data_IF_096395218487
#
_entry.id   IF_096395218487
#
_cell.length_a   1.000
_cell.length_b   1.000
_cell.length_c   1.000
_cell.angle_alpha   90.00
_cell.angle_beta   90.00
_cell.angle_gamma   90.00
#
_symmetry.space_group_name_H-M   'P 1'
#
loop_
_entity.id
_entity.type
_entity.pdbx_description
1 polymer ?
#
# COMPACT_ATOMS: atom_id res chain seq x y z
N UNK A 1 -0.52 -9.49 -27.95
CA UNK A 1 -1.16 -8.24 -28.42
C UNK A 1 -0.51 -6.97 -27.75
N UNK A 2 -1.24 -6.35 -28.86
CA UNK A 2 -0.76 -4.75 -28.31
C UNK A 2 -1.61 -4.22 -27.40
N UNK A 3 -1.56 -3.28 -26.33
CA UNK A 3 -2.24 -3.07 -25.53
C UNK A 3 -2.60 -1.32 -25.56
N UNK A 4 -3.59 -0.53 -26.12
CA UNK A 4 -3.62 0.73 -25.80
C UNK A 4 -3.81 1.38 -24.87
N UNK A 5 -2.43 1.99 -25.54
CA UNK A 5 -1.72 3.07 -24.25
C UNK A 5 -2.16 4.67 -24.58
N UNK A 6 -2.24 5.28 -22.99
CA UNK A 6 -3.20 6.80 -23.80
C UNK A 6 -2.10 7.45 -23.35
N UNK A 7 -0.96 7.36 -22.53
CA UNK A 7 -0.17 8.49 -22.83
C UNK A 7 0.68 8.59 -23.38
N UNK A 8 1.22 7.70 -24.28
CA UNK A 8 2.00 7.90 -25.56
C UNK A 8 3.50 8.34 -25.05
N UNK A 9 3.80 7.44 -23.83
CA UNK A 9 5.22 8.05 -23.79
C UNK A 9 5.97 6.49 -23.00
N UNK A 10 7.02 6.26 -23.15
CA UNK A 10 7.93 4.96 -22.65
C UNK A 10 8.89 5.00 -21.46
N UNK A 11 9.83 4.43 -21.58
CA UNK A 11 10.55 4.16 -21.13
C UNK A 11 11.64 5.65 -20.47
N UNK A 12 12.19 6.56 -21.27
CA UNK A 12 12.53 7.43 -21.25
C UNK A 12 12.07 8.37 -20.42
N UNK A 13 10.72 8.77 -21.02
CA UNK A 13 10.28 9.84 -20.12
C UNK A 13 9.62 9.58 -19.16
N UNK A 14 9.69 8.03 -18.26
CA UNK A 14 9.31 7.71 -17.22
C UNK A 14 10.86 7.74 -16.42
N UNK A 15 11.75 7.56 -17.10
CA UNK A 15 13.19 8.42 -16.21
C UNK A 15 13.50 9.65 -16.05
N UNK A 16 13.14 10.50 -17.02
CA UNK A 16 13.24 11.87 -17.08
C UNK A 16 11.94 12.64 -15.96
N UNK A 17 11.05 11.44 -15.53
CA UNK A 17 9.55 12.71 -15.69
C UNK A 17 9.57 12.60 -13.89
N UNK A 18 9.93 10.86 -13.54
CA UNK A 18 9.92 10.20 -12.49
C UNK A 18 11.00 9.86 -11.74
N UNK A 19 11.57 9.28 -12.13
CA UNK A 19 12.89 8.59 -11.25
C UNK A 19 13.87 9.98 -11.29
N UNK A 20 14.34 10.45 -12.29
CA UNK A 20 15.26 11.74 -11.90
C UNK A 20 14.59 12.59 -10.81
N UNK A 21 13.32 12.97 -10.78
CA UNK A 21 12.78 13.70 -10.11
C UNK A 21 12.32 13.02 -8.78
N UNK A 22 12.84 11.74 -8.54
CA UNK A 22 12.73 11.13 -6.71
C UNK A 22 11.49 10.52 -6.66
N UNK A 23 10.37 11.01 -7.55
CA UNK A 23 8.92 10.63 -7.18
C UNK A 23 8.26 9.04 -7.54
N UNK A 24 9.81 8.56 -7.69
CA UNK A 24 9.64 7.14 -7.81
C UNK A 24 8.91 6.46 -6.65
N UNK A 25 7.97 5.91 -6.43
CA UNK A 25 7.50 4.94 -5.00
C UNK A 25 7.97 3.75 -5.16
N UNK A 26 8.82 3.37 -5.79
CA UNK A 26 9.36 1.83 -5.68
C UNK A 26 8.50 0.81 -5.95
N UNK A 27 7.43 0.46 -6.13
CA UNK A 27 6.31 -0.31 -6.47
C UNK A 27 7.23 -1.47 -6.89
N UNK A 28 7.64 -1.49 -7.69
CA UNK A 28 8.17 -2.85 -8.67
C UNK A 28 7.44 -2.95 -9.81
N UNK A 29 6.05 -2.20 -10.29
CA UNK A 29 5.18 -2.55 -11.38
C UNK A 29 6.03 -2.60 -12.76
N UNK A 30 6.81 -1.40 -13.31
CA UNK A 30 7.56 -1.49 -14.34
C UNK A 30 8.24 -2.72 -14.07
N UNK A 31 8.91 -2.89 -13.26
CA UNK A 31 10.24 -3.97 -13.69
C UNK A 31 10.11 -5.54 -13.59
N UNK A 32 8.98 -6.06 -13.80
CA UNK A 32 8.33 -7.32 -14.11
C UNK A 32 7.77 -7.33 -15.64
N UNK A 33 8.21 -6.30 -16.30
CA UNK A 33 7.39 -6.53 -17.64
C UNK A 33 8.66 -5.72 -18.70
N UNK A 34 9.67 -5.07 -18.25
CA UNK A 34 10.93 -4.34 -18.59
C UNK A 34 12.04 -4.71 -18.62
N UNK A 35 12.92 -5.54 -19.36
CA UNK A 35 14.16 -5.83 -19.25
C UNK A 35 15.05 -4.24 -19.05
N UNK A 36 14.51 -3.44 -19.07
CA UNK A 36 15.90 -2.53 -19.03
C UNK A 36 15.33 -1.54 -17.47
N UNK A 37 14.28 -2.27 -16.58
CA UNK A 37 14.31 -1.83 -15.23
C UNK A 37 14.87 -2.50 -14.78
N UNK A 38 15.56 -2.30 -13.31
CA UNK A 38 15.76 -3.33 -12.81
C UNK A 38 15.80 -2.58 -10.93
N UNK A 39 15.62 -3.34 -9.62
CA UNK A 39 16.03 -2.91 -8.93
C UNK A 39 17.05 -2.81 -8.15
N UNK A 40 17.71 -1.83 -7.84
CA UNK A 40 19.10 -1.95 -6.54
C UNK A 40 18.22 -1.72 -5.01
N UNK A 41 18.84 -2.60 -4.61
CA UNK A 41 18.07 -2.40 -2.89
C UNK A 41 16.29 -1.87 -3.24
N UNK A 42 16.62 -0.39 -2.32
CA UNK A 42 14.84 0.02 -2.68
C UNK A 42 14.80 1.16 -3.88
N UNK A 43 15.53 1.05 -5.02
CA UNK A 43 15.42 2.05 -5.96
C UNK A 43 15.36 0.90 -7.37
N UNK A 44 14.21 1.85 -8.03
CA UNK A 44 14.33 1.43 -9.36
C UNK A 44 15.21 2.08 -10.09
N UNK A 45 16.33 1.58 -10.98
CA UNK A 45 16.79 2.06 -12.13
C UNK A 45 16.44 1.87 -13.22
N UNK A 46 16.75 2.65 -14.16
CA UNK A 46 16.68 2.82 -15.93
C UNK A 46 18.28 1.91 -16.25
N UNK A 47 18.69 1.14 -16.76
CA UNK A 47 19.90 0.59 -17.28
C UNK A 47 20.06 1.23 -18.49
N UNK A 48 19.03 1.19 -19.41
CA UNK A 48 19.11 2.22 -20.83
C UNK A 48 17.75 2.25 -21.39
N UNK A 49 17.66 3.03 -21.67
CA UNK A 49 16.22 3.04 -22.43
C UNK A 49 16.11 2.19 -23.49
N UNK A 50 14.40 1.60 -23.69
CA UNK A 50 14.75 0.45 -25.02
C UNK A 50 13.88 1.09 -25.81
N UNK A 51 14.25 2.37 -26.45
CA UNK A 51 14.10 3.29 -27.76
C UNK A 51 12.56 3.14 -28.38
N UNK A 52 11.81 2.46 -27.21
CA UNK A 52 9.83 2.14 -27.42
C UNK A 52 9.60 3.71 -27.03
N UNK A 53 8.77 4.52 -27.99
CA UNK A 53 7.98 5.56 -28.15
C UNK A 53 6.76 5.20 -26.57
N UNK A 54 6.39 4.41 -26.99
CA UNK A 54 5.34 4.16 -25.74
C UNK A 54 5.72 2.38 -25.15
N UNK A 55 5.58 3.05 -23.49
CA UNK A 55 6.13 1.73 -22.64
C UNK A 55 4.90 1.94 -22.14
N UNK A 56 4.34 0.25 -21.85
CA UNK A 56 3.28 0.02 -20.27
C UNK A 56 3.89 0.40 -18.88
N UNK A 57 5.43 0.49 -19.19
CA UNK A 57 5.94 0.79 -17.86
C UNK A 57 5.77 2.30 -17.18
N UNK A 58 5.59 3.79 -18.34
CA UNK A 58 4.74 5.00 -17.83
C UNK A 58 3.55 4.59 -17.73
N UNK A 59 3.14 3.88 -18.42
CA UNK A 59 1.48 4.23 -18.64
C UNK A 59 1.27 3.51 -16.97
N UNK A 60 1.63 2.56 -16.48
CA UNK A 60 1.21 1.92 -15.30
C UNK A 60 2.07 2.46 -13.73
N UNK A 61 2.33 3.46 -13.86
CA UNK A 61 3.52 3.93 -13.04
C UNK A 61 2.37 4.88 -12.16
N UNK A 62 2.43 5.05 -10.72
CA UNK A 62 1.31 5.31 -10.14
C UNK A 62 1.49 7.13 -10.15
N UNK A 63 2.47 7.43 -10.67
CA UNK A 63 3.44 8.84 -10.49
C UNK A 63 3.50 9.12 -11.97
N UNK A 64 2.81 8.89 -12.94
CA UNK A 64 2.03 9.29 -13.97
C UNK A 64 0.46 9.72 -13.86
N UNK A 65 -0.16 10.08 -15.16
CA UNK A 65 -1.54 10.56 -14.84
C UNK A 65 -2.04 9.38 -14.17
N UNK A 66 -2.64 9.84 -13.52
CA UNK A 66 -3.87 8.95 -12.07
C UNK A 66 -5.66 9.38 -12.18
N UNK A 67 -5.74 8.66 -13.18
CA UNK A 67 -7.49 8.90 -13.09
C UNK A 67 -8.20 8.15 -11.92
N UNK A 68 -8.28 8.78 -10.89
CA UNK A 68 -8.57 7.95 -9.78
C UNK A 68 -10.79 7.93 -9.87
N UNK A 69 -11.03 8.89 -10.34
CA UNK A 69 -12.37 8.47 -10.51
C UNK A 69 -12.93 7.67 -11.54
N UNK A 70 -11.75 7.00 -12.57
CA UNK A 70 -12.17 6.07 -13.70
C UNK A 70 -12.01 5.03 -13.09
N UNK A 71 -10.86 5.06 -12.30
CA UNK A 71 -10.33 3.30 -11.39
C UNK A 71 -11.37 3.46 -10.75
N UNK A 72 -12.05 4.45 -9.86
CA UNK A 72 -13.47 4.30 -9.12
C UNK A 72 -14.49 3.45 -9.50
N UNK A 73 -14.79 4.07 -10.77
CA UNK A 73 -15.88 3.30 -11.79
C UNK A 73 -15.69 2.02 -12.21
N UNK A 74 -14.69 1.96 -12.66
CA UNK A 74 -14.03 0.30 -12.70
C UNK A 74 -14.03 -0.85 -11.56
N UNK A 75 -14.05 -0.53 -10.58
CA UNK A 75 -13.83 -1.39 -9.23
C UNK A 75 -14.98 -1.26 -8.73
N UNK A 76 -15.93 -0.45 -8.24
CA UNK A 76 -16.32 0.03 -7.70
C UNK A 76 -18.26 0.34 -8.30
N UNK A 77 -18.10 0.68 -9.99
CA UNK A 77 -19.44 1.07 -10.61
C UNK A 77 -19.82 2.20 -10.05
N UNK A 78 -18.91 2.91 -9.49
CA UNK A 78 -19.36 4.06 -9.17
C UNK A 78 -18.01 5.60 -8.74
N UNK A 79 -18.39 6.42 -9.77
CA UNK A 79 -17.22 7.94 -9.38
C UNK A 79 -17.13 7.75 -7.80
N UNK A 80 -15.98 8.82 -7.38
CA UNK A 80 -16.22 9.22 -6.08
C UNK A 80 -16.97 10.54 -6.05
N UNK A 81 -17.62 10.53 -4.91
CA UNK A 81 -18.74 11.38 -4.18
C UNK A 81 -18.15 12.45 -3.41
N UNK A 82 -18.81 13.34 -2.41
CA UNK A 82 -18.63 13.68 -1.34
C UNK A 82 -18.31 12.10 0.12
N UNK A 83 -19.07 11.66 -0.07
CA UNK A 83 -19.02 10.45 0.97
C UNK A 83 -17.65 9.59 1.21
N UNK A 84 -17.16 9.91 -0.20
CA UNK A 84 -15.92 9.26 -0.68
C UNK A 84 -14.74 9.67 -0.65
N UNK A 85 -14.73 11.13 -0.05
CA UNK A 85 -13.67 11.53 -0.80
C UNK A 85 -12.34 11.65 0.13
N UNK A 86 -12.60 11.68 1.45
CA UNK A 86 -11.57 11.42 2.31
C UNK A 86 -11.17 9.74 2.26
N UNK A 87 -12.68 8.76 2.68
CA UNK A 87 -11.95 7.26 2.75
C UNK A 87 -11.79 6.66 1.53
N UNK A 88 -11.98 7.03 0.43
CA UNK A 88 -12.68 6.32 -0.68
C UNK A 88 -13.72 5.67 -0.95
N UNK A 89 -14.60 5.18 -1.84
CA UNK A 89 -16.00 4.37 -1.89
C UNK A 89 -15.54 3.44 -0.74
N UNK A 90 -16.24 2.64 0.18
CA UNK A 90 -16.30 1.61 1.26
C UNK A 90 -17.89 1.56 1.21
N UNK A 91 -18.59 0.34 1.57
CA UNK A 91 -19.09 -0.46 2.40
C UNK A 91 -19.47 -0.41 3.49
N UNK A 92 -18.36 -0.29 4.41
CA UNK A 92 -18.14 -0.52 6.00
C UNK A 92 -16.70 -0.15 6.20
N UNK A 93 -16.52 0.25 7.45
CA UNK A 93 -15.53 0.67 8.05
C UNK A 93 -16.07 0.41 9.81
N UNK A 94 -15.16 -0.56 10.00
CA UNK A 94 -15.24 -1.76 11.37
C UNK A 94 -13.31 -1.80 12.14
N UNK A 95 -13.88 -2.23 13.19
CA UNK A 95 -12.43 -2.86 13.62
C UNK A 95 -12.68 -4.60 13.16
N UNK A 96 -11.37 -5.31 13.31
CA UNK A 96 -11.16 -6.45 12.62
C UNK A 96 -10.06 -7.28 13.39
N UNK A 97 -9.81 -8.07 13.88
CA UNK A 97 -9.01 -9.23 14.11
C UNK A 97 -8.84 -10.84 13.75
N UNK A 98 -8.11 -10.96 12.97
CA UNK A 98 -8.09 -12.96 13.37
C UNK A 98 -8.62 -13.52 14.63
N UNK A 99 -9.33 -14.29 14.33
CA UNK A 99 -9.81 -15.45 15.39
C UNK A 99 -9.04 -16.43 16.32
N UNK A 100 -7.66 -16.36 15.18
CA UNK A 100 -6.68 -17.21 15.68
C UNK A 100 -5.35 -17.13 16.60
N UNK A 101 -5.21 -17.21 17.29
CA UNK A 101 -4.39 -16.50 18.35
C UNK A 101 -2.92 -16.50 18.11
N UNK A 102 -2.18 -18.13 17.48
CA UNK A 102 -1.16 -17.95 16.70
C UNK A 102 -0.80 -16.96 15.04
N UNK A 103 -1.83 -16.58 14.92
CA UNK A 103 -1.75 -14.98 13.32
C UNK A 103 -1.67 -13.78 14.46
N UNK A 104 -2.10 -13.77 15.84
CA UNK A 104 -2.37 -12.25 16.12
C UNK A 104 -0.59 -12.43 16.77
N UNK A 105 -0.29 -13.65 17.39
CA UNK A 105 0.98 -13.51 18.11
C UNK A 105 2.53 -12.99 16.95
N UNK A 106 2.13 -13.47 15.81
CA UNK A 106 3.14 -13.08 14.78
C UNK A 106 3.00 -11.65 14.03
N UNK A 107 1.49 -11.22 13.84
CA UNK A 107 1.09 -9.71 13.24
C UNK A 107 1.45 -8.78 13.93
N UNK A 108 1.49 -7.59 13.39
CA UNK A 108 1.57 -6.31 13.56
C UNK A 108 0.31 -5.59 14.95
N UNK A 109 -0.60 -6.19 14.17
CA UNK A 109 -1.21 -5.42 15.73
C UNK A 109 -2.56 -6.85 15.16
N UNK A 110 -3.86 -6.57 14.81
CA UNK A 110 -4.89 -7.40 15.15
C UNK A 110 -5.37 -8.93 14.11
N UNK A 111 -4.10 -8.79 13.07
CA UNK A 111 -3.36 -9.86 12.34
C UNK A 111 -4.90 -10.26 11.30
N UNK A 112 -5.51 -9.09 11.16
CA UNK A 112 -6.51 -8.83 9.82
C UNK A 112 -6.11 -9.74 8.74
N UNK A 113 -5.12 -8.88 8.13
CA UNK A 113 -4.84 -8.97 6.68
C UNK A 113 -4.01 -10.87 6.57
N UNK A 114 -3.08 -11.39 7.72
CA UNK A 114 -2.31 -12.50 7.43
C UNK A 114 -4.06 -12.92 7.89
N UNK A 115 -5.02 -13.26 8.90
CA UNK A 115 -6.14 -14.24 8.93
C UNK A 115 -7.00 -14.40 8.11
N UNK A 116 -7.00 -13.09 7.08
CA UNK A 116 -7.76 -13.19 5.74
C UNK A 116 -7.17 -14.03 4.88
N UNK A 117 -6.11 -13.78 4.60
CA UNK A 117 -4.99 -14.47 3.47
C UNK A 117 -5.06 -16.09 3.40
N UNK A 118 -4.57 -16.80 5.36
CA UNK A 118 -4.90 -17.92 5.64
C UNK A 118 -6.01 -18.70 5.71
N UNK A 119 -6.82 -17.96 5.62
CA UNK A 119 -8.70 -18.28 5.47
C UNK A 119 -8.69 -18.85 3.98
N UNK A 120 -8.05 -17.41 3.00
CA UNK A 120 -8.61 -17.27 1.54
C UNK A 120 -7.35 -18.54 0.66
N UNK A 121 -6.81 -18.76 1.48
CA UNK A 121 -6.21 -19.85 0.76
C UNK A 121 -6.74 -21.28 1.62
N UNK A 122 -6.96 -21.58 2.84
CA UNK A 122 -7.45 -22.94 3.01
C UNK A 122 -8.75 -22.99 2.07
N UNK A 123 -9.38 -22.46 1.73
CA UNK A 123 -10.98 -22.27 1.25
C UNK A 123 -10.70 -22.21 -0.14
N UNK A 124 -9.41 -22.55 -1.12
CA UNK A 124 -8.94 -22.44 -2.44
C UNK A 124 -9.75 -21.15 -3.05
N UNK A 125 -10.15 -19.90 -2.38
CA UNK A 125 -9.81 -18.46 -3.04
C UNK A 125 -8.95 -18.01 -3.42
N UNK A 126 -7.99 -18.44 -3.04
CA UNK A 126 -6.76 -17.87 -3.71
C UNK A 126 -5.69 -19.21 -3.65
N UNK A 127 -4.63 -19.23 -4.47
CA UNK A 127 -4.18 -20.39 -4.55
C UNK A 127 -2.20 -19.80 -4.48
N UNK A 128 -2.28 -18.16 -4.42
CA UNK A 128 -1.01 -17.81 -3.96
C UNK A 128 -0.86 -16.35 -3.29
N UNK A 129 -0.19 -15.60 -2.89
CA UNK A 129 -0.24 -14.33 -2.43
C UNK A 129 1.07 -13.49 -2.73
N UNK A 130 1.29 -12.50 -3.31
CA UNK A 130 2.23 -10.97 -3.71
C UNK A 130 2.28 -10.85 -1.95
N UNK A 131 3.23 -10.84 -1.24
CA UNK A 131 3.70 -10.23 0.42
C UNK A 131 5.14 -9.55 0.27
N UNK A 132 5.43 -9.23 1.75
CA UNK A 132 6.80 -8.99 1.70
C UNK A 132 7.31 -9.10 2.36
N UNK A 133 8.38 -9.95 2.80
CA UNK A 133 9.35 -10.79 3.30
C UNK A 133 10.55 -9.66 3.78
N UNK A 134 11.34 -10.30 4.51
CA UNK A 134 12.65 -9.71 4.60
C UNK A 134 13.55 -10.24 3.59
N UNK A 135 14.69 -9.73 3.47
CA UNK A 135 15.53 -10.08 2.33
C UNK A 135 16.78 -10.96 2.78
N UNK A 136 17.09 -11.93 2.17
CA UNK A 136 18.32 -12.91 3.05
C UNK A 136 20.01 -12.22 2.70
N UNK A 137 20.11 -11.14 1.96
CA UNK A 137 21.10 -10.69 1.19
C UNK A 137 21.52 -9.63 2.32
N UNK A 138 20.28 -8.53 2.69
CA UNK A 138 20.16 -7.48 3.44
C UNK A 138 19.57 -7.79 4.28
N UNK A 139 20.04 -6.83 5.18
CA UNK A 139 19.17 -7.14 6.92
C UNK A 139 18.58 -5.52 7.05
N UNK A 140 17.37 -5.90 7.03
CA UNK A 140 16.00 -5.40 7.42
C UNK A 140 15.48 -4.54 5.88
N UNK A 141 15.87 -5.11 4.83
CA UNK A 141 15.91 -4.73 3.60
C UNK A 141 14.45 -5.69 2.89
N UNK A 142 13.13 -5.30 2.78
CA UNK A 142 11.99 -5.60 2.15
C UNK A 142 12.31 -6.31 0.65
N UNK A 143 11.61 -7.17 0.74
CA UNK A 143 11.94 -7.77 -0.48
C UNK A 143 10.42 -8.62 -1.15
N UNK A 144 9.88 -8.88 -2.49
CA UNK A 144 8.91 -9.21 -2.80
C UNK A 144 9.08 -11.01 -2.53
N UNK A 145 7.54 -11.30 -1.81
CA UNK A 145 7.59 -12.88 -1.63
C UNK A 145 6.34 -13.48 -2.57
N UNK A 146 6.10 -14.51 -3.12
CA UNK A 146 5.14 -15.43 -3.57
C UNK A 146 5.16 -16.29 -2.85
N UNK A 147 3.97 -16.36 -1.39
CA UNK A 147 3.56 -17.19 -0.74
C UNK A 147 2.41 -18.10 -1.27
N UNK A 148 2.63 -19.07 -0.76
CA UNK A 148 1.31 -20.27 -1.32
C UNK A 148 0.96 -21.11 -0.44
N UNK A 149 1.78 -21.10 0.82
CA UNK A 149 1.23 -22.05 2.08
C UNK A 149 1.49 -21.08 3.32
N UNK A 150 0.50 -21.21 4.42
CA UNK A 150 0.11 -20.78 5.54
C UNK A 150 1.46 -20.19 5.93
N UNK A 151 2.47 -21.11 5.99
CA UNK A 151 3.59 -20.84 6.71
C UNK A 151 4.51 -19.69 6.06
N UNK A 152 4.67 -19.59 4.80
CA UNK A 152 5.37 -18.38 4.11
C UNK A 152 4.35 -17.22 4.33
N UNK A 153 3.06 -17.17 4.17
CA UNK A 153 2.15 -16.61 4.68
C UNK A 153 2.73 -15.32 6.32
N UNK A 154 2.93 -16.43 6.58
CA UNK A 154 3.10 -15.71 8.68
C UNK A 154 4.71 -15.23 8.39
N UNK A 155 5.60 -16.11 8.26
CA UNK A 155 6.88 -15.64 7.50
C UNK A 155 6.63 -14.06 7.17
N UNK A 156 5.87 -13.82 6.46
CA UNK A 156 5.85 -12.48 5.70
C UNK A 156 5.16 -11.55 6.38
N UNK A 157 4.29 -11.95 7.84
CA UNK A 157 3.77 -11.06 9.05
C UNK A 157 4.64 -9.70 9.44
N UNK A 158 3.28 -8.49 9.91
CA UNK A 158 4.76 -7.39 10.37
C UNK A 158 5.11 -6.56 9.45
N UNK A 159 4.74 -5.21 9.86
CA UNK A 159 5.18 -3.71 8.88
C UNK A 159 6.68 -3.69 8.51
N UNK A 160 6.84 -3.88 7.18
CA UNK A 160 8.31 -2.74 6.80
C UNK A 160 7.89 -1.81 6.17
N UNK A 161 8.59 -0.63 7.24
CA UNK A 161 8.49 1.03 6.32
C UNK A 161 9.42 1.34 5.78
N UNK A 162 10.40 0.80 5.18
CA UNK A 162 11.08 0.70 4.04
C UNK A 162 10.22 0.89 2.81
N UNK A 163 10.84 1.13 1.55
CA UNK A 163 10.40 0.72 0.40
C UNK A 163 10.55 -0.71 0.06
N UNK A 164 9.17 -1.33 -0.50
CA UNK A 164 9.20 -2.58 -0.97
C UNK A 164 8.64 -2.66 -2.29
N UNK A 165 9.10 -3.01 -4.03
CA UNK A 165 9.00 -3.23 -4.88
C UNK A 165 7.94 -4.44 -5.09
N UNK A 166 7.28 -4.68 -4.45
CA UNK A 166 6.16 -6.00 -4.32
C UNK A 166 5.69 -6.21 -5.45
N UNK A 167 5.49 -5.87 -7.02
CA UNK A 167 4.91 -5.67 -7.80
C UNK A 167 5.97 -6.26 -8.96
N UNK A 168 7.68 -6.54 -8.42
CA UNK A 168 8.44 -6.96 -9.52
C UNK A 168 8.33 -8.39 -10.02
N UNK A 169 7.59 -9.13 -8.70
CA UNK A 169 7.41 -10.65 -9.08
C UNK A 169 5.63 -10.99 -9.56
N UNK A 170 5.35 -9.53 -10.10
CA UNK A 170 4.09 -9.90 -10.42
C UNK A 170 3.70 -10.98 -11.82
N UNK A 171 4.90 -11.02 -12.59
CA UNK A 171 4.10 -11.43 -14.17
C UNK A 171 4.65 -12.94 -13.79
N UNK A 172 5.92 -13.32 -12.65
CA UNK A 172 5.70 -14.75 -12.36
C UNK A 172 5.13 -15.21 -11.51
N UNK A 173 4.39 -14.62 -10.94
CA UNK A 173 3.15 -15.04 -10.17
C UNK A 173 2.32 -15.34 -10.72
N UNK A 174 1.80 -14.85 -11.66
CA UNK A 174 1.04 -15.02 -12.75
C UNK A 174 1.10 -15.81 -13.45
N UNK A 175 1.93 -16.71 -13.96
CA UNK A 175 1.71 -18.10 -14.22
C UNK A 175 2.06 -19.12 -13.36
N UNK A 176 2.47 -18.95 -11.91
CA UNK A 176 2.73 -19.96 -11.20
C UNK A 176 0.78 -20.41 -10.22
N UNK A 177 0.02 -18.98 -10.50
CA UNK A 177 -0.95 -18.73 -9.74
C UNK A 177 -2.14 -18.62 -10.35
N UNK A 178 -3.36 -18.97 -10.09
CA UNK A 178 -4.65 -18.77 -10.89
C UNK A 178 -5.46 -17.71 -10.33
N UNK A 179 -5.33 -17.78 -9.19
CA UNK A 179 -6.33 -16.88 -8.38
C UNK A 179 -5.02 -16.18 -6.96
N UNK A 180 -4.57 -15.07 -7.41
CA UNK A 180 -3.36 -14.61 -6.79
C UNK A 180 -4.63 -13.20 -6.17
N UNK A 181 -4.15 -13.61 -4.33
CA UNK A 181 -4.04 -12.16 -3.74
C UNK A 181 -2.85 -11.26 -3.94
N UNK A 182 -3.16 -10.20 -3.58
CA UNK A 182 -1.72 -8.82 -4.13
C UNK A 182 -2.02 -8.25 -2.43
N UNK A 183 -1.03 -7.56 -1.43
CA UNK A 183 -1.01 -7.03 -0.23
C UNK A 183 0.45 -5.76 -0.73
N UNK A 184 -0.31 -5.11 -0.52
CA UNK A 184 0.47 -3.82 -0.86
C UNK A 184 -0.37 -2.26 -0.20
N UNK A 185 0.69 -1.29 -0.41
CA UNK A 185 0.28 -0.06 0.06
C UNK A 185 -0.37 1.15 -0.93
N UNK A 186 -0.86 2.36 -0.78
CA UNK A 186 -1.82 2.85 -1.39
C UNK A 186 -1.57 2.66 -3.30
N UNK A 187 0.13 3.47 -3.50
CA UNK A 187 0.30 3.90 -4.02
C UNK A 187 0.60 2.34 -5.26
N UNK A 188 0.83 1.36 -4.65
CA UNK A 188 1.46 -0.13 -5.30
C UNK A 188 0.03 -0.28 -5.81
N UNK A 189 -0.87 -0.47 -5.07
CA UNK A 189 -2.61 -0.47 -5.30
C UNK A 189 -2.99 -0.15 -6.81
N UNK A 190 -2.58 1.48 -7.07
CA UNK A 190 -2.62 2.33 -8.14
C UNK A 190 -2.16 1.47 -9.48
N UNK A 191 -0.93 1.14 -8.89
CA UNK A 191 0.05 0.98 -9.92
C UNK A 191 -0.53 -0.90 -10.31
N UNK A 192 -0.82 -1.50 -9.59
CA UNK A 192 -1.20 -3.04 -9.68
C UNK A 192 -2.92 -2.49 -10.40
N UNK A 193 -3.48 -1.69 -9.76
CA UNK A 193 -4.85 -1.67 -10.60
C UNK A 193 -4.86 -0.54 -11.97
N UNK A 194 -4.05 0.35 -12.23
CA UNK A 194 -3.65 0.97 -13.61
C UNK A 194 -3.01 -0.16 -14.76
N UNK A 195 -2.46 -1.15 -14.21
CA UNK A 195 -1.80 -2.37 -14.85
C UNK A 195 -2.94 -3.64 -15.07
N UNK A 196 -3.76 -3.62 -14.37
CA UNK A 196 -5.17 -4.22 -14.49
C UNK A 196 -6.05 -3.88 -15.89
N UNK A 197 -6.25 -1.97 -15.96
CA UNK A 197 -7.06 -1.01 -16.84
C UNK A 197 -6.70 -1.93 -18.60
N UNK A 198 -4.89 -1.76 -18.27
CA UNK A 198 -3.93 -1.47 -19.22
C UNK A 198 -4.39 -3.23 -20.07
N UNK A 199 -4.29 -4.54 -18.59
CA UNK A 199 -4.14 -5.50 -19.40
C UNK A 199 -5.64 -6.39 -18.40
N UNK A 200 -6.72 -6.50 -18.77
CA UNK A 200 -7.83 -6.77 -18.44
C UNK A 200 -7.59 -8.23 -17.93
N UNK A 201 -6.67 -9.30 -18.56
CA UNK A 201 -6.27 -10.56 -17.97
C UNK A 201 -5.64 -10.52 -16.62
N UNK A 202 -4.68 -9.86 -16.43
CA UNK A 202 -4.36 -10.00 -15.00
C UNK A 202 -5.42 -9.43 -14.03
N UNK A 203 -6.48 -8.37 -14.47
CA UNK A 203 -7.64 -8.76 -13.19
C UNK A 203 -8.83 -9.83 -13.47
N UNK A 204 -8.53 -11.21 -14.18
CA UNK A 204 -9.01 -12.37 -14.02
C UNK A 204 -8.35 -12.84 -13.37
N UNK A 205 -6.73 -12.87 -13.40
CA UNK A 205 -6.15 -14.03 -12.25
C UNK A 205 -6.37 -13.50 -10.46
N UNK A 206 -5.92 -11.72 -10.57
CA UNK A 206 -5.92 -11.00 -9.13
C UNK A 206 -7.36 -10.96 -8.39
N UNK A 207 -7.11 -12.37 -7.82
CA UNK A 207 -8.55 -12.64 -6.82
C UNK A 207 -8.75 -11.75 -6.02
N UNK A 208 -7.69 -11.68 -5.05
CA UNK A 208 -7.77 -10.35 -3.77
C UNK A 208 -7.13 -8.91 -3.87
N UNK A 209 -7.31 -8.14 -3.39
CA UNK A 209 -6.44 -6.63 -3.51
C UNK A 209 -6.45 -6.42 -2.12
N UNK A 210 -5.58 -6.64 -1.01
CA UNK A 210 -5.68 -6.09 0.22
C UNK A 210 -4.81 -4.51 0.28
N UNK A 211 -5.29 -3.67 0.64
CA UNK A 211 -4.46 -2.39 0.43
C UNK A 211 -3.63 -2.10 2.20
N UNK A 212 -3.10 -1.80 2.51
CA UNK A 212 -2.54 -1.19 3.71
C UNK A 212 -2.52 0.02 4.21
N UNK A 213 -3.10 0.77 5.23
CA UNK A 213 -2.82 2.25 5.41
C UNK A 213 -1.41 2.88 5.64
N UNK A 214 -0.93 4.26 5.20
CA UNK A 214 0.09 4.41 4.58
C UNK A 214 -0.07 5.88 4.78
N UNK A 215 0.79 6.17 5.73
CA UNK A 215 1.21 7.87 5.74
C UNK A 215 2.65 8.19 4.98
N UNK A 216 3.80 7.09 4.98
CA UNK A 216 5.07 7.26 4.67
C UNK A 216 5.65 6.28 4.25
N UNK A 217 6.58 6.02 3.69
CA UNK A 217 7.94 4.91 3.92
C UNK A 217 9.28 6.00 3.93
N UNK A 218 9.93 4.98 4.65
CA UNK A 218 11.00 5.51 5.07
C UNK A 218 11.80 5.32 3.71
N UNK A 219 13.39 5.78 4.10
CA UNK A 219 14.62 5.46 3.42
C UNK A 219 15.43 4.40 3.78
N UNK A 220 15.41 3.16 3.18
CA UNK A 220 16.56 2.04 3.65
C UNK A 220 17.84 2.62 4.01
N UNK A 221 18.54 3.27 3.26
CA UNK A 221 19.75 3.42 3.62
C UNK A 221 19.85 4.74 5.23
N UNK A 222 19.32 5.65 4.65
CA UNK A 222 19.19 6.46 6.17
C UNK A 222 18.54 5.57 7.46
N UNK A 223 17.53 4.78 7.50
CA UNK A 223 16.98 4.08 8.71
C UNK A 223 18.04 2.82 8.92
N UNK A 224 18.54 2.09 8.44
CA UNK A 224 19.39 1.64 8.32
C UNK A 224 21.37 2.07 9.22
N UNK A 225 21.42 2.94 8.23
CA UNK A 225 22.62 3.68 9.02
C UNK A 225 22.28 4.22 10.60
N UNK A 226 21.04 5.12 10.43
CA UNK A 226 21.15 5.57 12.07
C UNK A 226 20.18 4.58 12.88
N UNK A 227 20.36 3.11 12.31
CA UNK A 227 19.75 1.99 13.51
C UNK A 227 20.89 1.19 13.70
N UNK A 228 22.06 1.01 12.97
CA UNK A 228 22.98 0.22 13.04
C UNK A 228 24.25 1.47 14.03
N UNK A 229 23.47 2.46 14.27
CA UNK A 229 24.76 3.27 15.20
C UNK A 229 24.10 3.13 17.09
N UNK A 230 23.13 2.83 17.02
CA UNK A 230 22.38 2.79 18.08
C UNK A 230 21.73 1.21 18.56
N UNK A 231 21.74 0.21 18.01
CA UNK A 231 21.57 -0.81 18.02
C UNK A 231 22.34 -2.15 16.87
N UNK A 232 22.13 -3.51 17.59
CA UNK A 232 22.99 -4.72 16.22
C UNK A 232 21.50 -4.90 15.54
N UNK A 233 21.53 -4.10 14.48
CA UNK A 233 20.23 -4.65 13.73
C UNK A 233 20.25 -6.01 13.14
N UNK A 234 20.82 -6.51 13.38
CA UNK A 234 20.42 -8.62 12.82
C UNK A 234 19.56 -9.55 13.82
N UNK A 235 19.44 -7.96 15.14
CA UNK A 235 18.55 -8.68 16.15
C UNK A 235 17.27 -8.05 15.84
N UNK A 236 17.49 -7.59 14.98
CA UNK A 236 16.08 -6.95 14.98
C UNK A 236 14.99 -7.99 14.03
N UNK A 237 13.51 -7.64 14.79
CA UNK A 237 12.60 -8.98 14.39
C UNK A 237 11.54 -8.39 13.86
N UNK A 238 11.35 -6.83 13.93
CA UNK A 238 10.19 -5.98 13.76
C UNK A 238 10.64 -4.53 14.27
N UNK A 239 9.33 -3.67 13.30
CA UNK A 239 9.64 -2.43 14.29
C UNK A 239 7.88 -1.98 14.06
N UNK A 240 7.81 -0.90 15.31
CA UNK A 240 6.74 -0.45 15.38
C UNK A 240 6.75 1.37 14.92
N UNK A 241 5.67 2.18 14.65
CA UNK A 241 6.25 3.36 14.69
C UNK A 241 4.12 3.89 15.31
N UNK A 242 4.17 3.64 16.66
CA UNK A 242 3.02 3.83 17.34
C UNK A 242 3.29 5.91 17.25
N UNK A 243 2.41 6.41 17.88
CA UNK A 243 2.02 7.96 17.99
C UNK A 243 3.63 8.63 18.79
N UNK A 244 4.34 9.17 18.13
CA UNK A 244 5.55 10.40 18.33
C UNK A 244 6.66 9.22 18.54
N UNK A 245 6.64 7.93 18.37
CA UNK A 245 7.58 7.11 18.91
C UNK A 245 7.58 6.16 17.78
N UNK A 246 9.12 5.68 17.97
CA UNK A 246 9.93 4.03 16.90
C UNK A 246 10.27 3.41 18.11
N UNK A 247 9.36 2.10 17.57
CA UNK A 247 10.00 0.84 18.81
C UNK A 247 11.06 -0.34 17.51
N UNK A 248 11.80 -0.68 17.96
CA UNK A 248 12.06 -1.44 17.42
C UNK A 248 12.10 -3.18 18.18
N UNK A 249 11.45 -4.13 17.96
CA UNK A 249 11.42 -5.41 18.43
C UNK A 249 12.95 -6.40 18.44
N UNK A 250 13.23 -6.62 19.51
CA UNK A 250 14.52 -7.81 18.88
C UNK A 250 14.42 -8.83 20.28
N UNK A 251 14.47 -10.28 19.02
CA UNK A 251 14.01 -11.63 19.91
C UNK A 251 12.70 -11.22 21.50
N UNK A 252 13.37 -11.02 22.48
CA UNK A 252 12.10 -11.22 23.13
C UNK A 252 11.77 -9.74 23.97
N UNK A 253 12.72 -8.91 23.82
CA UNK A 253 12.90 -7.84 24.28
C UNK A 253 11.92 -6.39 22.66
N UNK A 254 12.27 -5.22 23.44
CA UNK A 254 11.58 -4.21 22.10
C UNK A 254 12.90 -2.60 23.06
N UNK A 255 13.09 -2.26 22.19
CA UNK A 255 13.82 -1.00 21.96
C UNK A 255 12.86 0.52 21.66
N UNK A 256 12.95 1.94 22.31
CA UNK A 256 12.27 2.72 21.92
C UNK A 256 13.29 3.41 21.19
N UNK A 257 12.95 4.68 20.20
CA UNK A 257 14.22 5.42 19.91
C UNK A 257 13.32 6.42 19.50
N UNK A 258 14.13 7.85 19.36
CA UNK A 258 13.59 9.23 19.38
C UNK A 258 12.59 9.12 17.72
N UNK A 259 11.32 9.53 17.75
CA UNK A 259 10.61 9.67 16.27
C UNK A 259 11.34 10.58 15.32
N UNK A 260 11.54 11.82 15.70
CA UNK A 260 12.17 12.90 14.86
C UNK A 260 13.02 12.83 14.13
N UNK A 261 14.04 11.96 14.08
CA UNK A 261 15.30 11.87 13.03
C UNK A 261 14.43 10.92 11.98
N UNK A 262 13.42 9.83 12.43
CA UNK A 262 13.31 8.68 11.75
C UNK A 262 11.81 10.02 10.38
N UNK A 263 10.91 10.65 11.12
CA UNK A 263 9.99 11.24 10.22
C UNK A 263 10.48 12.12 9.06
N UNK A 264 12.41 11.98 9.46
CA UNK A 264 13.42 13.18 8.23
C UNK A 264 13.73 12.24 7.43
N UNK A 265 13.67 10.94 7.39
CA UNK A 265 13.69 9.61 6.67
C UNK A 265 12.53 9.58 5.62
N UNK A 266 11.69 10.25 5.61
CA UNK A 266 10.78 9.52 4.76
C UNK A 266 11.32 10.16 3.43
N UNK A 267 10.70 9.34 2.20
CA UNK A 267 10.80 9.39 0.95
C UNK A 267 10.06 10.67 0.47
N UNK A 268 10.27 11.71 -0.51
CA UNK A 268 10.05 12.57 -1.54
C UNK A 268 8.69 12.19 -1.97
N UNK A 269 8.87 11.23 -2.79
CA UNK A 269 7.18 10.41 -2.98
C UNK A 269 6.31 10.67 -2.57
N UNK A 270 5.95 10.31 -1.31
CA UNK A 270 4.94 10.34 -0.15
C UNK A 270 4.54 12.10 0.21
N UNK A 271 5.40 13.01 0.10
CA UNK A 271 5.14 13.92 0.27
C UNK A 271 4.23 14.60 -0.71
N UNK A 272 4.06 13.72 -2.09
CA UNK A 272 2.64 14.24 -2.98
C UNK A 272 1.77 12.69 -2.96
N UNK A 273 1.77 12.10 -2.03
CA UNK A 273 1.30 10.44 -2.23
C UNK A 273 -0.89 11.02 -1.94
N UNK A 274 -1.33 11.04 -2.66
CA UNK A 274 -2.36 11.48 -2.33
C UNK A 274 -3.43 10.41 -1.20
N UNK A 275 -3.58 9.53 -1.54
CA UNK A 275 -4.01 8.00 -1.06
C UNK A 275 -2.91 7.27 0.52
N UNK A 276 -4.05 7.40 1.32
CA UNK A 276 -3.63 6.78 2.50
C UNK A 276 -4.47 5.60 3.23
N UNK A 277 -5.41 5.36 2.77
CA UNK A 277 -6.33 4.00 2.92
C UNK A 277 -6.27 3.27 1.95
N UNK A 278 -5.55 3.45 1.24
CA UNK A 278 -5.48 2.06 -0.26
C UNK A 278 -7.08 2.58 -0.93
N UNK A 279 -7.66 3.59 -1.28
CA UNK A 279 -8.95 3.73 -1.67
C UNK A 279 -9.22 2.60 -3.06
N UNK A 280 -8.34 1.69 -3.53
CA UNK A 280 -8.84 1.08 -4.67
C UNK A 280 -8.33 -0.07 -4.29
N UNK A 281 -8.35 -0.34 -3.26
CA UNK A 281 -8.06 -1.74 -2.79
C UNK A 281 -9.95 -2.66 -2.83
N UNK A 282 -9.56 -3.97 -2.68
CA UNK A 282 -10.62 -4.78 -2.32
C UNK A 282 -11.16 -4.62 -0.57
N UNK A 283 -10.31 -4.84 0.26
CA UNK A 283 -10.30 -4.52 1.41
C UNK A 283 -8.86 -3.70 1.82
N UNK A 284 -9.56 -2.44 2.84
CA UNK A 284 -8.17 -2.00 3.82
C UNK A 284 -7.81 -1.90 4.95
N UNK A 285 -6.95 -1.99 5.36
CA UNK A 285 -6.63 -2.41 7.10
C UNK A 285 -5.33 -1.73 7.26
N UNK A 286 -5.72 -1.32 8.93
CA UNK A 286 -4.02 -0.23 9.46
C UNK A 286 -4.54 -0.59 10.64
N UNK A 287 -3.43 0.46 11.36
CA UNK A 287 -3.81 0.36 13.15
C UNK A 287 -5.23 0.67 13.46
N UNK A 288 -5.82 0.72 14.90
CA UNK A 288 -6.26 1.30 15.12
C UNK A 288 -6.07 2.92 15.97
N UNK A 289 -4.83 2.98 15.73
CA UNK A 289 -4.10 3.59 16.70
C UNK A 289 -4.27 3.88 18.72
N UNK A 290 -5.26 3.20 19.12
CA UNK A 290 -5.69 3.11 20.58
C UNK A 290 -5.62 1.87 20.88
N UNK A 291 -6.10 0.69 20.24
CA UNK A 291 -6.47 -0.65 20.19
C UNK A 291 -5.00 -1.81 19.46
N UNK A 292 -4.66 -1.87 19.79
CA UNK A 292 -3.06 -2.89 19.29
C UNK A 292 -3.66 -4.16 18.75
N UNK A 293 -4.79 -4.85 19.98
CA UNK A 293 -4.89 -6.15 19.15
C UNK A 293 -6.30 -6.38 18.62
N UNK A 294 -6.40 -5.07 17.34
CA UNK A 294 -7.03 -4.71 16.29
C UNK A 294 -6.66 -4.04 15.50
N UNK A 295 -7.33 -4.42 14.15
CA UNK A 295 -7.00 -3.51 12.96
C UNK A 295 -8.01 -2.52 12.47
N UNK A 296 -8.37 -1.77 11.92
CA UNK A 296 -9.08 -0.40 11.18
C UNK A 296 -8.92 -1.52 9.93
N UNK A 297 -10.17 -2.06 9.64
CA UNK A 297 -10.97 -2.40 8.27
C UNK A 297 -11.71 -1.71 7.49
N UNK A 298 -11.76 -1.67 6.40
CA UNK A 298 -12.73 -0.78 5.38
C UNK A 298 -12.70 -1.79 4.34
N UNK A 299 -14.13 -2.24 4.48
CA UNK A 299 -14.40 -3.17 3.60
C UNK A 299 -15.04 -2.46 2.08
N UNK A 300 -14.33 -2.25 0.91
CA UNK A 300 -14.88 -1.62 -0.13
C UNK A 300 -15.69 -2.30 -1.44
N UNK A 301 -14.89 -3.44 -1.90
CA UNK A 301 -15.54 -4.13 -3.50
C UNK A 301 -16.18 -5.14 -2.81
N UNK A 302 -17.32 -5.24 -3.63
CA UNK A 302 -17.93 -6.75 -3.31
C UNK A 302 -16.91 -8.19 -3.05
N UNK A 303 -15.85 -8.34 -3.98
CA UNK A 303 -15.47 -9.46 -3.22
C UNK A 303 -14.22 -9.32 -2.50
N UNK A 304 -14.13 -8.03 -1.81
CA UNK A 304 -13.35 -7.79 -0.41
C UNK A 304 -14.95 -8.09 0.80
N UNK A 305 -16.20 -7.63 0.44
CA UNK A 305 -17.39 -8.14 0.82
C UNK A 305 -17.68 -9.41 1.52
N UNK A 306 -17.24 -10.35 0.59
CA UNK A 306 -17.89 -11.84 0.12
C UNK A 306 -16.61 -12.33 1.00
N UNK A 307 -15.51 -11.96 0.77
CA UNK A 307 -13.94 -13.00 1.57
C UNK A 307 -14.46 -12.73 3.34
N UNK A 308 -14.60 -11.40 3.80
CA UNK A 308 -15.39 -10.92 4.80
C UNK A 308 -16.34 -11.78 5.60
N UNK A 309 -17.83 -11.98 5.05
CA UNK A 309 -18.83 -12.52 5.46
C UNK A 309 -18.39 -13.94 5.29
N UNK A 310 -18.00 -14.95 4.46
CA UNK A 310 -17.31 -15.69 4.74
C UNK A 310 -16.41 -16.21 5.93
N UNK A 311 -15.44 -15.99 5.97
CA UNK A 311 -14.76 -15.13 7.44
C UNK A 311 -15.66 -15.22 8.66
N UNK A 312 -16.09 -14.28 8.61
CA UNK A 312 -16.99 -14.04 9.71
C UNK A 312 -17.86 -15.24 10.07
N UNK A 313 -18.91 -16.18 9.14
CA UNK A 313 -19.43 -17.26 9.24
C UNK A 313 -18.56 -18.35 9.84
N UNK A 314 -17.56 -18.65 9.12
CA UNK A 314 -16.65 -19.60 9.59
C UNK A 314 -15.90 -19.13 10.70
N UNK A 315 -15.75 -18.18 11.47
CA UNK A 315 -15.52 -17.98 12.42
C UNK A 315 -13.68 -17.24 12.87
N UNK A 316 -13.36 -17.24 11.09
CA UNK A 316 -11.57 -17.07 10.97
C UNK A 316 -11.24 -15.78 11.48
N UNK A 317 -12.58 -14.77 11.28
CA UNK A 317 -12.30 -13.32 11.61
C UNK A 317 -13.53 -12.74 12.61
N UNK A 318 -13.03 -11.82 13.47
CA UNK A 318 -13.54 -11.31 14.42
C UNK A 318 -13.78 -9.40 14.07
N UNK A 319 -15.03 -9.27 13.95
CA UNK A 319 -15.35 -7.62 13.53
C UNK A 319 -15.53 -7.07 15.19
N UNK A 320 -15.71 -5.49 15.23
CA UNK A 320 -16.86 -4.84 16.11
C UNK A 320 -16.67 -3.44 15.60
N UNK A 321 -17.85 -2.95 15.77
CA UNK A 321 -17.93 -1.40 15.71
C UNK A 321 -16.53 -0.66 15.41
N UNK A 322 -16.00 0.36 14.98
CA UNK A 322 -15.18 1.13 14.75
C UNK A 322 -15.97 2.47 16.08
N UNK A 323 -15.62 3.05 16.86
CA UNK A 323 -16.04 4.33 17.62
C UNK A 323 -16.20 5.48 16.48
N UNK A 324 -17.26 6.11 16.77
CA UNK A 324 -17.29 7.31 15.72
C UNK A 324 -16.16 8.47 15.85
N UNK A 325 -15.92 8.28 17.27
CA UNK A 325 -14.80 9.70 17.51
C UNK A 325 -13.28 8.80 16.74
N UNK A 326 -13.44 7.95 16.38
CA UNK A 326 -11.63 7.23 15.88
C UNK A 326 -12.49 7.04 14.44
N UNK A 327 -13.36 7.00 13.49
CA UNK A 327 -13.67 7.22 12.17
C UNK A 327 -13.32 8.78 12.12
N UNK A 328 -14.02 9.68 12.84
CA UNK A 328 -13.10 11.19 12.59
C UNK A 328 -11.88 11.11 12.97
N UNK A 329 -11.39 10.55 13.60
CA UNK A 329 -9.76 10.72 13.57
C UNK A 329 -9.18 10.18 12.30
N UNK A 330 -9.52 9.48 12.01
CA UNK A 330 -8.94 8.47 10.65
C UNK A 330 -9.19 9.74 9.35
N UNK A 331 -10.31 9.96 9.28
CA UNK A 331 -11.07 11.03 8.26
C UNK A 331 -9.83 12.40 8.52
N UNK A 332 -9.92 13.51 10.00
CA UNK A 332 -8.94 14.17 9.86
C UNK A 332 -7.31 13.75 9.61
N UNK A 333 -6.83 12.71 10.25
CA UNK A 333 -5.49 12.51 9.13
C UNK A 333 -5.59 12.13 8.08
N UNK A 334 -6.50 11.73 7.08
CA UNK A 334 -6.90 11.63 5.89
C UNK A 334 -7.11 12.94 5.09
N UNK A 335 -7.80 14.12 5.54
CA UNK A 335 -8.25 15.12 5.27
C UNK A 335 -6.78 16.32 5.25
N UNK A 336 -5.75 16.09 6.53
CA UNK A 336 -4.58 16.33 6.37
C UNK A 336 -3.46 16.30 5.03
N UNK A 337 -3.08 14.84 5.17
CA UNK A 337 -2.59 14.98 4.55
C UNK A 337 -3.09 14.64 2.38
N UNK A 338 -4.60 14.76 2.32
CA UNK A 338 -4.96 15.19 1.26
C UNK A 338 -4.76 16.70 0.48
N UNK A 339 -4.97 17.38 1.56
CA UNK A 339 -5.13 18.67 1.39
C UNK A 339 -3.41 19.40 1.10
N UNK A 340 -2.23 18.97 2.44
CA UNK A 340 -1.09 18.76 1.49
C UNK A 340 -0.55 18.90 0.49
N UNK A 341 -1.42 17.31 0.03
CA UNK A 341 -0.90 16.92 -1.31
C UNK A 341 -1.86 17.62 -2.79
N UNK A 342 -2.68 17.76 -2.49
CA UNK A 342 -3.46 19.27 -3.71
C UNK A 342 -3.19 20.53 -3.19
N UNK A 343 -2.53 20.79 -2.11
CA UNK A 343 -1.48 22.25 -2.68
C UNK A 343 -0.51 22.21 -2.93
N UNK A 344 0.57 21.04 -2.69
CA UNK A 344 1.62 20.56 -3.56
C UNK A 344 1.86 20.63 -5.18
N UNK A 345 0.68 20.07 -5.42
CA UNK A 345 0.55 19.57 -6.73
C UNK A 345 -0.74 20.64 -7.89
N UNK A 346 -1.29 21.30 -7.12
CA UNK A 346 -1.92 22.28 -7.75
C UNK A 346 -2.17 23.81 -7.71
N UNK A 347 -1.79 24.17 -5.91
CA UNK A 347 -1.44 25.45 -5.90
C UNK A 347 0.24 26.07 -5.90
N UNK A 348 0.78 25.44 -5.05
CA UNK A 348 2.26 25.51 -5.30
C UNK A 348 3.19 25.18 -6.34
N UNK A 349 2.94 24.08 -6.95
CA UNK A 349 2.62 23.40 -8.05
C UNK A 349 4.47 23.09 -8.11
N UNK A 350 4.72 22.94 -6.59
CA UNK A 350 6.00 22.12 -6.69
C UNK A 350 6.59 21.01 -7.35
N UNK A 351 5.44 20.08 -7.70
CA UNK A 351 5.61 19.16 -8.61
C UNK A 351 4.81 18.76 -9.80
N UNK A 352 4.94 17.87 -10.60
CA UNK A 352 4.56 17.82 -11.78
C UNK A 352 2.78 17.41 -11.32
N UNK A 353 1.65 17.84 -11.92
CA UNK A 353 0.80 17.62 -11.95
C UNK A 353 0.10 15.82 -12.36
N UNK A 354 0.37 14.79 -11.73
CA UNK A 354 -0.20 13.34 -11.76
C UNK A 354 -1.80 13.20 -11.31
N UNK A 355 -2.05 13.57 -10.49
CA UNK A 355 -3.17 13.26 -10.07
C UNK A 355 -4.29 13.87 -10.52
N UNK A 356 -5.54 13.24 -11.45
CA UNK A 356 -7.18 13.24 -11.77
C UNK A 356 -7.91 13.28 -10.89
N UNK A 357 -8.30 14.43 -10.22
CA UNK A 357 -9.35 14.09 -9.25
C UNK A 357 -10.60 15.52 -9.62
N UNK A 358 -11.71 15.28 -9.14
CA UNK A 358 -12.32 15.99 -9.81
C UNK A 358 -12.66 17.76 -9.25
N UNK A 359 -13.02 18.96 -9.77
CA UNK A 359 -12.77 19.69 -9.04
C UNK A 359 -13.70 20.31 -8.06
N UNK A 360 -15.14 18.95 -7.94
CA UNK A 360 -16.02 19.01 -6.78
C UNK A 360 -15.20 18.58 -5.42
N UNK A 361 -14.34 17.48 -6.00
CA UNK A 361 -13.09 16.91 -4.66
C UNK A 361 -12.09 18.09 -3.95
N UNK A 362 -11.21 18.94 -5.46
CA UNK A 362 -10.39 19.69 -4.78
C UNK A 362 -11.13 20.98 -3.88
N UNK A 363 -11.97 21.29 -4.10
CA UNK A 363 -13.16 22.45 -3.71
C UNK A 363 -13.61 22.10 -2.18
N UNK A 364 -13.83 20.43 -2.16
CA UNK A 364 -14.36 20.16 -1.20
C UNK A 364 -13.20 20.13 -0.16
N UNK A 365 -12.56 19.45 -0.43
CA UNK A 365 -11.15 19.28 0.57
C UNK A 365 -10.58 20.59 1.21
N UNK A 366 -10.42 21.54 0.28
CA UNK A 366 -9.53 22.66 0.84
C UNK A 366 -10.32 23.33 1.37
N UNK A 367 -11.90 23.30 1.73
CA UNK A 367 -13.21 23.69 2.25
C UNK A 367 -13.12 23.16 3.39
N UNK A 368 -13.45 21.64 3.46
CA UNK A 368 -13.32 21.12 5.03
C UNK A 368 -11.97 21.12 6.15
N UNK A 369 -13.16 21.64 7.34
CA UNK A 369 -11.63 21.43 8.66
C UNK A 369 -12.01 20.51 9.49
N UNK A 370 -10.68 20.38 9.69
CA UNK A 370 -10.73 18.68 10.63
C UNK A 370 -11.63 18.79 12.21
N UNK A 371 -12.44 18.12 12.24
CA UNK A 371 -12.86 18.19 13.97
C UNK A 371 -12.19 18.55 14.37
N UNK A 372 -12.21 19.96 15.15
CA UNK A 372 -11.48 20.30 15.69
C UNK A 372 -12.02 20.00 17.45
N UNK A 373 -11.30 19.10 18.22
CA UNK A 373 -11.83 18.66 19.62
C UNK A 373 -11.64 17.13 20.19
N UNK A 374 -11.43 16.37 19.33
CA UNK A 374 -11.23 14.98 19.51
C UNK A 374 -9.81 14.77 19.81
N UNK A 375 -9.56 15.08 21.70
CA UNK A 375 -8.76 14.61 22.16
C UNK A 375 -7.96 13.12 21.68
N UNK A 376 -6.94 12.96 21.24
CA UNK A 376 -6.71 11.82 20.61
C UNK A 376 -6.07 10.63 21.56
#
# INVERSE_FOLDING_TARGET
>A
MAYPLSLHKGSLELELEVLKKGLCTSCGGCVGICPYLRVRKEKVVLLEPCGMKEGRCYELCPRTKLDIDGLSREIFGRPRDESSFLLGPARSVCMAQSSRPGIRKKAQYGGTVTGLLVYALSKKIIDGAILVGYSSDYSLLPEPVLARSKEEILACAGSKYTAAPSLEILDEALKRCRKLAYVGRGCQVEALRKRMRIEPEIGRKVALVLGLFCMWSLKYQKLYAHLSEKINVEKATGFDIPYNRFVVYMGAGRKELPFEPIKGFRRTSCDICYDFTSELADLSVGSTEWKDDWNTLIVRSERGAKLVDRALKDRALRVRPLPEQRVELLKAAVLGKKQRVLKALFEDKTFPAYLSVSEEEKRWINNSKAAQGVKK
#
